data_IF_479188658881
#
_entry.id   IF_479188658881
#
_cell.length_a   1.000
_cell.length_b   1.000
_cell.length_c   1.000
_cell.angle_alpha   90.00
_cell.angle_beta   90.00
_cell.angle_gamma   90.00
#
_symmetry.space_group_name_H-M   'P 1'
#
loop_
_entity.id
_entity.type
_entity.pdbx_description
1 polymer ?
#
# COMPACT_ATOMS: atom_id res chain seq x y z
N UNK A 1 31.55 -8.21 10.43
CA UNK A 1 29.43 -7.46 10.68
C UNK A 1 28.88 -8.32 11.49
N UNK A 2 29.03 -8.31 13.08
CA UNK A 2 27.74 -9.65 14.26
C UNK A 2 26.19 -9.43 12.96
N UNK A 3 25.89 -10.44 13.24
CA UNK A 3 24.53 -10.71 12.75
C UNK A 3 23.53 -9.75 13.84
N UNK A 4 23.87 -9.06 14.72
CA UNK A 4 22.70 -8.37 15.80
C UNK A 4 23.19 -6.92 15.24
N UNK A 5 24.12 -6.44 14.15
CA UNK A 5 24.46 -5.55 13.56
C UNK A 5 23.78 -5.61 12.01
N UNK A 6 22.30 -6.31 11.89
CA UNK A 6 21.93 -6.49 10.70
C UNK A 6 20.66 -5.60 11.02
N UNK A 7 20.35 -4.18 10.17
CA UNK A 7 19.05 -3.33 10.08
C UNK A 7 18.34 -3.90 9.31
N UNK A 8 16.43 -3.91 9.31
CA UNK A 8 16.43 -3.71 7.79
C UNK A 8 15.65 -2.62 8.49
N UNK A 9 14.87 -2.00 7.09
CA UNK A 9 14.91 -0.88 7.07
C UNK A 9 13.16 -1.33 6.25
N UNK A 10 11.96 -0.17 6.56
CA UNK A 10 11.07 -0.80 6.01
C UNK A 10 10.81 0.86 5.51
N UNK A 11 9.90 0.79 4.20
CA UNK A 11 9.75 2.10 3.43
C UNK A 11 8.17 2.54 4.33
N UNK A 12 7.79 3.78 4.23
CA UNK A 12 6.19 3.74 4.44
C UNK A 12 5.46 2.76 3.33
N UNK A 13 4.65 2.06 3.99
CA UNK A 13 4.10 1.19 3.13
C UNK A 13 2.24 1.27 3.50
N UNK A 14 2.16 1.81 4.22
CA UNK A 14 1.07 1.50 5.18
C UNK A 14 0.50 3.08 5.75
N UNK A 15 -0.76 3.85 5.43
CA UNK A 15 -0.98 5.13 6.77
C UNK A 15 -1.66 4.58 7.47
N UNK A 16 -2.29 2.97 7.21
CA UNK A 16 -3.68 2.80 8.38
C UNK A 16 -2.95 2.33 9.88
N UNK A 17 -2.68 3.50 11.09
CA UNK A 17 -2.84 3.15 12.03
C UNK A 17 -3.54 1.59 12.69
N UNK A 18 -4.59 1.15 12.29
CA UNK A 18 -5.46 0.26 12.69
C UNK A 18 -4.92 -0.96 12.01
N UNK A 19 -3.93 -1.28 11.17
CA UNK A 19 -3.46 -2.32 10.30
C UNK A 19 -2.50 -2.72 11.20
N UNK A 20 -2.54 -4.52 11.59
CA UNK A 20 -1.20 -4.71 12.35
C UNK A 20 -0.29 -4.59 11.56
N UNK A 21 0.26 -4.09 10.44
CA UNK A 21 1.84 -4.01 10.13
C UNK A 21 1.91 -2.66 10.28
N UNK A 22 1.12 -1.61 10.37
CA UNK A 22 1.36 -0.38 10.57
C UNK A 22 2.74 -0.16 11.60
N UNK A 23 3.17 -0.88 12.44
CA UNK A 23 4.19 -0.66 13.59
C UNK A 23 5.86 -0.94 12.24
N UNK A 24 5.21 -1.70 11.45
CA UNK A 24 6.47 -1.58 10.66
C UNK A 24 6.81 -0.06 9.70
N UNK A 25 6.06 0.15 9.04
CA UNK A 25 6.08 1.28 8.52
C UNK A 25 6.81 2.34 8.61
N UNK A 26 7.41 2.33 7.51
CA UNK A 26 8.38 3.74 7.70
C UNK A 26 9.92 3.73 9.04
N UNK A 27 9.60 2.56 9.21
CA UNK A 27 10.08 2.06 10.44
C UNK A 27 11.61 1.02 10.59
N UNK A 28 12.90 0.82 11.51
CA UNK A 28 14.00 0.25 11.03
C UNK A 28 13.61 -0.69 12.38
N UNK A 29 14.40 -1.94 12.08
CA UNK A 29 14.39 -3.25 13.36
C UNK A 29 15.94 -4.01 13.22
N UNK A 30 16.34 -4.38 13.90
CA UNK A 30 17.51 -5.44 14.21
C UNK A 30 16.93 -6.48 13.68
N UNK A 31 17.70 -7.06 12.90
CA UNK A 31 17.06 -8.48 12.11
C UNK A 31 16.97 -9.42 13.32
N UNK A 32 17.53 -9.72 14.30
CA UNK A 32 17.50 -10.62 15.30
C UNK A 32 15.98 -10.26 16.05
N UNK A 33 15.42 -9.00 16.41
CA UNK A 33 14.19 -8.78 16.75
C UNK A 33 12.99 -9.53 15.77
N UNK A 34 13.47 -8.39 14.90
CA UNK A 34 12.41 -8.91 14.08
C UNK A 34 12.29 -10.32 13.59
N UNK A 35 13.45 -10.82 13.12
CA UNK A 35 12.94 -12.62 12.90
C UNK A 35 12.07 -13.39 13.98
N UNK A 36 12.08 -13.01 15.01
CA UNK A 36 11.08 -13.19 16.61
C UNK A 36 9.76 -12.35 16.30
N UNK A 37 9.62 -11.63 15.78
CA UNK A 37 8.10 -11.03 15.54
C UNK A 37 6.73 -11.99 14.66
N UNK A 38 5.64 -12.10 15.53
CA UNK A 38 5.11 -13.10 14.79
C UNK A 38 4.48 -12.79 13.13
N UNK A 39 4.73 -11.60 12.91
CA UNK A 39 4.20 -10.67 11.75
C UNK A 39 5.72 -10.52 10.68
N UNK A 40 6.64 -11.12 11.26
CA UNK A 40 7.80 -10.83 10.54
C UNK A 40 7.61 -11.58 8.80
N UNK A 41 7.33 -12.57 8.52
CA UNK A 41 6.91 -12.74 7.02
C UNK A 41 6.18 -11.43 6.08
N UNK A 42 5.00 -11.50 6.84
CA UNK A 42 3.92 -10.75 6.26
C UNK A 42 4.66 -9.14 6.06
N UNK A 43 5.16 -8.55 6.86
CA UNK A 43 5.92 -7.49 6.90
C UNK A 43 6.79 -7.48 6.18
N UNK A 44 7.99 -8.38 5.69
CA UNK A 44 8.97 -8.50 4.81
C UNK A 44 8.66 -8.72 3.88
N UNK A 45 7.11 -9.64 3.19
CA UNK A 45 6.77 -9.62 2.11
C UNK A 45 6.27 -8.33 1.49
N UNK A 46 5.26 -7.40 2.41
CA UNK A 46 4.93 -6.49 2.22
C UNK A 46 6.16 -5.26 1.48
N UNK A 47 7.53 -5.22 2.35
CA UNK A 47 8.65 -3.96 2.35
C UNK A 47 9.42 -5.20 0.62
N UNK A 48 9.52 -6.24 0.24
CA UNK A 48 9.53 -6.17 -1.04
C UNK A 48 8.55 -6.45 -2.11
N UNK A 49 7.60 -6.27 -1.69
CA UNK A 49 6.24 -6.04 -2.95
C UNK A 49 6.67 -4.64 -3.26
N UNK A 50 7.00 -3.72 -2.26
CA UNK A 50 6.66 -2.21 -2.42
C UNK A 50 8.20 -1.62 -3.17
N UNK A 51 9.00 -2.60 -2.45
CA UNK A 51 10.53 -2.10 -3.28
C UNK A 51 10.45 -2.71 -4.50
N UNK A 52 9.80 -3.73 -5.10
CA UNK A 52 10.08 -3.88 -6.41
C UNK A 52 8.77 -3.06 -6.76
N UNK A 53 7.73 -3.09 -7.09
CA UNK A 53 6.92 -2.35 -7.81
C UNK A 53 7.27 -0.93 -7.84
N UNK A 54 7.78 -0.28 -7.02
CA UNK A 54 7.95 1.26 -7.20
C UNK A 54 9.05 1.64 -8.06
N UNK A 55 9.90 0.75 -8.54
CA UNK A 55 11.21 0.96 -9.28
C UNK A 55 10.21 1.69 -10.75
N UNK A 56 11.24 2.59 -10.96
CA UNK A 56 10.74 3.06 -12.61
C UNK A 56 10.40 1.56 -13.85
N UNK A 57 11.51 0.65 -13.65
CA UNK A 57 11.38 -0.01 -14.70
C UNK A 57 9.97 -1.35 -14.25
N UNK A 58 9.29 -1.39 -13.04
CA UNK A 58 8.82 -2.22 -12.82
C UNK A 58 7.40 -1.42 -12.25
N UNK A 59 6.91 0.22 -12.66
CA UNK A 59 5.48 0.63 -12.79
C UNK A 59 4.73 0.41 -14.24
N UNK A 60 3.94 -1.06 -13.86
CA UNK A 60 2.75 -1.47 -14.54
C UNK A 60 1.62 -1.28 -14.31
N UNK A 61 0.94 -0.78 -15.23
CA UNK A 61 -0.73 -0.36 -14.33
C UNK A 61 -1.26 -1.61 -14.89
N UNK A 62 -1.74 -1.76 -13.15
CA UNK A 62 -2.16 -2.52 -12.77
C UNK A 62 -3.88 -2.81 -13.37
N UNK A 63 -4.54 -1.45 -14.10
CA UNK A 63 -5.80 -1.34 -14.58
C UNK A 63 -5.44 -1.83 -16.34
N UNK A 64 -4.50 -1.23 -16.51
CA UNK A 64 -4.41 -1.75 -18.60
C UNK A 64 -3.00 -1.91 -18.84
N UNK A 65 -2.54 -2.69 -17.85
CA UNK A 65 -0.75 -3.01 -18.34
C UNK A 65 0.39 -2.35 -18.97
N UNK A 66 0.19 -1.25 -19.09
CA UNK A 66 1.34 0.01 -20.24
C UNK A 66 1.88 0.43 -19.16
N UNK A 67 3.54 0.46 -19.45
CA UNK A 67 4.50 0.85 -18.56
C UNK A 67 3.94 2.43 -17.92
N UNK A 68 4.47 3.33 -17.04
CA UNK A 68 3.57 4.16 -16.10
C UNK A 68 5.40 5.47 -16.40
N UNK A 69 5.34 5.50 -17.68
CA UNK A 69 6.88 6.82 -17.54
C UNK A 69 6.64 7.83 -17.22
N UNK A 70 5.49 8.56 -17.04
CA UNK A 70 5.33 10.20 -16.22
C UNK A 70 5.11 9.91 -15.10
N UNK A 71 5.79 10.29 -14.08
CA UNK A 71 5.49 10.79 -12.52
C UNK A 71 4.42 11.33 -12.47
N UNK A 72 3.58 12.33 -13.31
CA UNK A 72 2.65 13.16 -13.18
C UNK A 72 1.44 12.08 -13.31
N UNK A 73 1.56 10.86 -13.68
CA UNK A 73 0.74 9.90 -14.00
C UNK A 73 0.60 8.89 -12.87
N UNK A 74 1.56 8.62 -12.11
CA UNK A 74 1.64 7.72 -11.70
C UNK A 74 0.80 7.86 -10.13
N UNK A 75 0.16 6.69 -9.49
CA UNK A 75 -0.63 6.90 -8.29
C UNK A 75 -0.49 5.75 -8.04
N UNK A 76 0.62 5.14 -7.19
CA UNK A 76 0.94 3.92 -6.49
C UNK A 76 -0.12 4.07 -5.27
N UNK A 77 -0.92 2.91 -4.97
CA UNK A 77 -2.00 2.43 -3.69
C UNK A 77 -0.99 1.68 -2.77
N UNK A 78 -0.71 2.06 -1.81
CA UNK A 78 0.20 0.85 -0.43
C UNK A 78 -0.56 0.12 -0.58
N UNK A 79 -0.19 -0.34 1.01
CA UNK A 79 -1.02 -0.99 2.06
C UNK A 79 -2.38 -0.91 2.49
N UNK A 80 -3.56 -1.16 2.00
CA UNK A 80 -5.10 -0.93 2.60
C UNK A 80 -4.78 -1.53 3.98
N UNK A 81 -4.85 -2.43 3.94
CA UNK A 81 -5.26 -4.03 4.82
C UNK A 81 -4.44 -4.97 4.56
N UNK A 82 -3.89 -5.46 5.93
CA UNK A 82 -2.98 -7.39 6.02
C UNK A 82 -3.82 -8.20 5.95
N UNK A 83 -5.53 -7.95 6.12
CA UNK A 83 -6.36 -8.96 6.25
C UNK A 83 -7.07 -9.32 4.82
N UNK A 84 -6.26 -10.53 4.62
CA UNK A 84 -6.79 -11.43 3.02
C UNK A 84 -7.73 -11.78 3.17
N UNK A 85 -8.87 -12.03 4.18
CA UNK A 85 -10.33 -12.24 4.23
C UNK A 85 -11.23 -10.57 3.50
N UNK A 86 -10.97 -9.79 3.39
CA UNK A 86 -11.15 -8.20 3.66
C UNK A 86 -10.83 -7.85 1.65
N UNK A 87 -12.20 -7.92 1.20
CA UNK A 87 -12.29 -7.25 -0.58
C UNK A 87 -10.94 -6.07 -0.59
N UNK A 88 -10.89 -5.29 0.05
CA UNK A 88 -10.26 -4.57 -0.36
C UNK A 88 -8.44 -5.00 -0.30
N UNK A 89 -7.97 -6.07 0.31
CA UNK A 89 -6.67 -6.96 0.14
C UNK A 89 -6.07 -7.25 -1.39
N UNK A 90 -7.11 -7.03 -2.11
CA UNK A 90 -7.25 -6.96 -3.60
C UNK A 90 -6.19 -6.11 -4.35
N UNK A 91 -6.40 -5.03 -3.80
CA UNK A 91 -6.27 -3.59 -4.31
C UNK A 91 -4.99 -3.35 -3.55
N UNK A 92 -4.31 -3.98 -2.83
CA UNK A 92 -3.02 -3.73 -1.74
C UNK A 92 -1.75 -3.26 -3.29
N UNK A 93 -0.97 -2.38 -2.90
CA UNK A 93 0.06 -2.31 -4.30
C UNK A 93 -0.12 -2.26 -5.13
N UNK A 94 -1.34 -1.52 -5.93
CA UNK A 94 -1.51 -1.33 -6.94
C UNK A 94 -0.71 -0.26 -8.00
N UNK A 95 0.00 0.13 -8.86
CA UNK A 95 0.45 0.82 -9.79
C UNK A 95 -0.52 1.14 -11.08
N UNK A 96 -1.02 2.48 -10.91
CA UNK A 96 -2.17 3.13 -11.31
C UNK A 96 -1.88 3.81 -12.43
N UNK A 97 -1.82 3.96 -13.58
CA UNK A 97 -1.90 5.16 -14.67
C UNK A 97 -3.43 6.01 -14.49
N UNK A 98 -3.15 7.02 -13.72
CA UNK A 98 -4.21 7.70 -14.12
C UNK A 98 -5.33 8.29 -14.85
N UNK A 99 -4.89 8.34 -16.34
CA UNK A 99 -5.73 7.71 -17.51
C UNK A 99 -6.06 6.76 -17.75
N UNK A 100 -5.70 5.77 -16.90
CA UNK A 100 -6.61 4.36 -17.46
C UNK A 100 -7.82 4.24 -16.04
N UNK A 101 -8.12 5.27 -15.30
CA UNK A 101 -9.07 5.13 -14.37
C UNK A 101 -10.15 5.43 -15.18
N UNK A 102 -10.62 6.16 -15.76
CA UNK A 102 -11.79 5.87 -16.53
C UNK A 102 -12.58 4.90 -17.31
N UNK A 103 -11.61 3.91 -17.84
CA UNK A 103 -11.94 2.79 -18.12
C UNK A 103 -11.75 1.58 -17.12
N UNK A 104 -11.31 1.71 -15.99
CA UNK A 104 -11.15 0.50 -15.08
C UNK A 104 -12.50 0.03 -14.67
N UNK A 105 -12.95 -1.32 -14.99
CA UNK A 105 -14.12 -1.49 -14.59
C UNK A 105 -14.32 -2.34 -13.40
N UNK A 106 -13.03 -1.94 -12.44
CA UNK A 106 -13.91 -2.30 -10.61
C UNK A 106 -13.70 -0.87 -9.83
N UNK A 107 -13.55 0.30 -10.97
CA UNK A 107 -13.58 1.43 -9.83
C UNK A 107 -14.50 1.83 -9.06
N UNK A 108 -15.63 1.75 -9.36
CA UNK A 108 -16.90 1.79 -8.93
C UNK A 108 -16.94 1.18 -7.34
N UNK A 109 -16.78 -0.14 -7.37
CA UNK A 109 -16.77 -1.80 -6.74
C UNK A 109 -15.61 -1.05 -5.59
N UNK A 110 -14.41 -0.40 -5.93
CA UNK A 110 -13.06 0.10 -5.47
C UNK A 110 -13.61 1.22 -4.60
N UNK A 111 -14.60 1.96 -4.99
CA UNK A 111 -14.93 3.13 -4.31
C UNK A 111 -15.67 2.84 -3.03
N UNK A 112 -16.46 1.74 -3.13
CA UNK A 112 -17.79 1.77 -2.64
C UNK A 112 -16.76 0.53 -1.21
N UNK A 113 -15.93 0.01 -1.48
CA UNK A 113 -15.32 -0.47 -0.59
C UNK A 113 -14.39 0.20 -0.18
N UNK A 114 -13.73 1.04 -0.14
CA UNK A 114 -12.99 2.20 0.14
C UNK A 114 -13.99 3.00 1.51
N UNK A 115 -15.19 3.34 0.81
CA UNK A 115 -16.32 4.24 1.81
C UNK A 115 -17.14 3.17 2.60
N UNK A 116 -16.83 2.02 2.63
CA UNK A 116 -17.26 0.73 4.03
C UNK A 116 -16.25 0.99 4.75
N UNK A 117 -15.22 0.52 4.22
CA UNK A 117 -13.68 0.66 5.52
C UNK A 117 -13.80 1.74 6.12
N UNK A 118 -13.87 2.88 5.57
CA UNK A 118 -13.69 4.23 6.43
C UNK A 118 -15.11 4.24 7.41
N UNK A 119 -16.50 3.45 6.86
CA UNK A 119 -17.81 3.88 7.65
C UNK A 119 -17.69 3.12 8.85
N UNK A 120 -16.90 1.61 8.63
CA UNK A 120 -16.69 0.46 9.67
C UNK A 120 -15.73 0.90 10.58
N UNK A 121 -14.94 2.14 10.88
CA UNK A 121 -13.87 2.21 11.81
C UNK A 121 -12.60 1.58 11.58
N UNK A 122 -12.40 0.90 10.07
CA UNK A 122 -11.25 0.54 9.73
C UNK A 122 -9.59 1.05 9.36
N UNK A 123 -10.72 2.24 9.32
CA UNK A 123 -9.17 2.84 8.98
C UNK A 123 -8.98 3.87 9.95
N UNK A 124 -7.59 4.55 10.09
CA UNK A 124 -6.75 5.74 10.81
C UNK A 124 -6.00 6.40 10.31
N UNK A 125 -6.36 7.62 9.79
CA UNK A 125 -5.02 8.09 9.19
C UNK A 125 -3.54 8.27 9.99
N UNK A 126 -2.34 7.92 10.12
CA UNK A 126 -1.04 8.10 10.76
C UNK A 126 -0.67 10.00 10.87
N UNK A 127 -1.74 10.75 9.93
CA UNK A 127 -1.56 12.02 10.54
C UNK A 127 -2.51 13.02 10.16
N UNK A 128 -2.42 13.90 10.12
CA UNK A 128 -3.48 15.21 9.98
C UNK A 128 -4.15 14.83 8.36
N UNK A 129 -3.44 14.36 7.30
CA UNK A 129 -3.42 14.32 5.79
C UNK A 129 -4.09 12.95 5.92
N UNK A 130 -5.13 12.89 6.13
CA UNK A 130 -6.22 11.52 5.70
C UNK A 130 -6.07 11.08 3.88
N UNK A 131 -5.23 10.24 3.94
CA UNK A 131 -4.81 9.57 2.54
C UNK A 131 -5.89 8.43 2.33
N UNK A 132 -6.97 7.53 2.87
CA UNK A 132 -8.11 7.55 1.98
C UNK A 132 -8.84 7.95 1.84
N UNK A 133 -9.06 9.23 2.50
CA UNK A 133 -9.99 10.08 1.59
C UNK A 133 -9.21 10.95 0.83
N UNK A 134 -8.66 11.28 0.73
CA UNK A 134 -7.45 11.90 -0.25
C UNK A 134 -7.30 10.59 -1.59
N UNK A 135 -7.43 9.58 -1.73
CA UNK A 135 -7.38 8.45 -2.54
C UNK A 135 -8.95 8.20 -3.13
N UNK A 136 -9.73 8.09 -2.08
CA UNK A 136 -11.25 8.09 -3.13
C UNK A 136 -11.44 9.79 -3.72
N UNK A 137 -11.05 10.72 -3.32
CA UNK A 137 -11.00 12.30 -4.04
C UNK A 137 -10.03 12.30 -5.63
N UNK A 138 -9.52 11.55 -5.01
CA UNK A 138 -8.34 11.14 -6.85
C UNK A 138 -8.74 10.27 -7.32
N UNK A 139 -9.41 9.29 -7.13
CA UNK A 139 -9.90 8.26 -8.18
C UNK A 139 -11.12 8.66 -8.27
N UNK A 140 -12.33 9.47 -7.68
CA UNK A 140 -13.66 9.89 -8.56
C UNK A 140 -13.05 11.17 -9.08
N UNK A 141 -12.25 11.50 -9.31
CA UNK A 141 -11.97 12.78 -10.20
C UNK A 141 -11.40 12.61 -11.33
N UNK A 142 -11.56 11.27 -11.77
CA UNK A 142 -11.44 10.91 -13.47
C UNK A 142 -12.68 9.95 -13.53
#
# INVERSE_FOLDING_TARGET
>A
MYEHEKIIQFPAFTSNQKDPLYQFSDESFHYSCLEKHPLYQKALGCRETIVFKTRPENRICDIGGNRIDQPENYLFIGLLTSDDSNPLYAFNFMNIDIQNIPTWPKKEGFLSLLEQFSAEDQWQSSSSFDYLDYLMKKIQAF
#
